data_IF_607735029458
#
_entry.id   IF_607735029458
#
_cell.length_a   1.000
_cell.length_b   1.000
_cell.length_c   1.000
_cell.angle_alpha   90.00
_cell.angle_beta   90.00
_cell.angle_gamma   90.00
#
_symmetry.space_group_name_H-M   'P 1'
#
loop_
_entity.id
_entity.type
_entity.pdbx_description
1 polymer ?
#
# COMPACT_ATOMS: atom_id res chain seq x y z
N UNK A 1 -13.57 30.56 -4.20
CA UNK A 1 -12.59 31.55 -4.14
C UNK A 1 -12.11 31.66 -5.51
N UNK A 2 -12.39 32.81 -5.96
CA UNK A 2 -12.20 33.68 -7.19
C UNK A 2 -10.86 33.31 -7.76
N UNK A 3 -10.49 32.36 -8.46
CA UNK A 3 -9.00 32.69 -9.81
C UNK A 3 -9.29 32.73 -10.85
N UNK A 4 -8.71 33.84 -11.13
CA UNK A 4 -8.62 34.38 -12.26
C UNK A 4 -8.03 33.55 -13.48
N UNK A 5 -8.64 33.82 -15.00
CA UNK A 5 -8.41 33.03 -16.13
C UNK A 5 -7.54 31.96 -16.21
N UNK A 6 -8.32 30.78 -15.76
CA UNK A 6 -8.22 29.42 -16.50
C UNK A 6 -9.73 29.47 -17.04
N UNK A 7 -10.59 28.58 -17.95
CA UNK A 7 -12.00 27.95 -18.45
C UNK A 7 -11.73 26.65 -17.47
N UNK A 8 -11.79 26.67 -16.23
CA UNK A 8 -11.49 25.64 -15.23
C UNK A 8 -13.04 25.79 -14.52
N UNK A 9 -13.98 25.43 -14.56
CA UNK A 9 -14.83 25.40 -13.37
C UNK A 9 -14.61 23.71 -12.59
N UNK A 10 -14.92 24.74 -11.37
CA UNK A 10 -14.58 24.12 -10.31
C UNK A 10 -16.19 23.92 -9.52
N UNK A 11 -16.66 22.88 -9.79
CA UNK A 11 -18.04 21.97 -8.85
C UNK A 11 -17.87 21.15 -7.97
N UNK A 12 -18.86 22.06 -7.04
CA UNK A 12 -18.82 20.72 -5.67
C UNK A 12 -20.07 19.56 -5.89
N UNK A 13 -19.12 18.57 -5.59
CA UNK A 13 -20.87 17.69 -5.89
C UNK A 13 -20.31 16.67 -4.35
N UNK A 14 -21.75 16.62 -4.15
CA UNK A 14 -21.86 15.35 -2.85
C UNK A 14 -22.06 14.48 -3.62
N UNK A 15 -21.13 13.63 -2.75
CA UNK A 15 -21.99 11.78 -3.45
C UNK A 15 -21.42 11.04 -2.41
N UNK A 16 -22.12 9.56 -2.02
CA UNK A 16 -22.01 8.83 -0.81
C UNK A 16 -20.14 8.15 -1.24
N UNK A 17 -19.80 7.87 -0.02
CA UNK A 17 -18.29 6.71 -0.58
C UNK A 17 -18.64 5.58 -1.00
N UNK A 18 -19.72 4.99 -0.43
CA UNK A 18 -20.06 3.90 -0.51
C UNK A 18 -21.31 4.02 -2.32
N UNK A 19 -20.81 4.43 -2.99
CA UNK A 19 -21.79 5.09 -4.20
C UNK A 19 -20.31 4.26 -4.95
N UNK A 20 -20.58 4.31 -6.43
CA UNK A 20 -20.23 3.51 -7.36
C UNK A 20 -19.58 4.90 -8.32
N UNK A 21 -18.19 4.53 -9.51
CA UNK A 21 -18.07 5.50 -10.79
C UNK A 21 -19.40 5.42 -11.27
N UNK A 22 -20.54 4.47 -12.11
CA UNK A 22 -21.22 4.46 -12.51
C UNK A 22 -22.17 5.36 -11.37
N UNK A 23 -22.44 5.44 -10.88
CA UNK A 23 -23.72 6.59 -10.13
C UNK A 23 -22.84 7.96 -9.78
N UNK A 24 -21.45 8.24 -9.31
CA UNK A 24 -20.93 9.52 -9.97
C UNK A 24 -21.41 10.36 -11.17
N UNK A 25 -21.06 9.24 -12.61
CA UNK A 25 -21.20 9.77 -13.73
C UNK A 25 -22.91 10.21 -13.78
N UNK A 26 -23.65 9.48 -13.39
CA UNK A 26 -25.15 9.91 -13.14
C UNK A 26 -25.07 11.29 -12.56
N UNK A 27 -24.92 11.15 -11.52
CA UNK A 27 -24.86 12.21 -10.83
C UNK A 27 -24.32 13.55 -11.42
N UNK A 28 -23.07 13.70 -11.95
CA UNK A 28 -22.46 14.85 -13.02
C UNK A 28 -23.31 14.97 -14.20
N UNK A 29 -24.07 13.85 -14.58
CA UNK A 29 -25.01 14.05 -16.38
C UNK A 29 -26.16 14.94 -15.89
N UNK A 30 -27.15 14.28 -14.04
CA UNK A 30 -27.90 15.35 -14.04
C UNK A 30 -27.78 16.43 -13.53
N UNK A 31 -27.09 17.13 -12.50
CA UNK A 31 -26.04 18.06 -12.41
C UNK A 31 -25.92 19.18 -13.60
N UNK A 32 -25.79 18.70 -15.03
CA UNK A 32 -25.76 19.19 -16.21
C UNK A 32 -24.23 19.52 -16.31
N UNK A 33 -23.17 19.12 -15.38
CA UNK A 33 -21.71 19.44 -14.98
C UNK A 33 -20.73 18.94 -16.56
N UNK A 34 -21.85 17.61 -16.95
CA UNK A 34 -20.67 17.59 -18.32
C UNK A 34 -22.27 16.39 -19.24
N UNK A 35 -22.21 17.06 -20.32
CA UNK A 35 -22.92 16.22 -21.48
C UNK A 35 -22.67 14.53 -21.26
N UNK A 36 -23.49 14.04 -21.42
CA UNK A 36 -23.65 12.34 -21.20
C UNK A 36 -22.87 11.82 -22.53
N UNK A 37 -22.76 12.49 -23.31
CA UNK A 37 -21.80 12.11 -24.67
C UNK A 37 -20.37 11.92 -24.34
N UNK A 38 -20.21 13.09 -23.46
CA UNK A 38 -18.39 13.31 -23.31
C UNK A 38 -18.08 12.32 -21.75
N UNK A 39 -19.30 11.65 -21.46
CA UNK A 39 -18.77 10.61 -19.79
C UNK A 39 -18.62 9.06 -20.60
N UNK A 40 -19.03 8.86 -21.91
CA UNK A 40 -18.38 7.38 -21.98
C UNK A 40 -16.76 7.30 -21.87
N UNK A 41 -16.48 6.16 -22.05
CA UNK A 41 -15.15 5.61 -22.03
C UNK A 41 -14.50 5.95 -21.15
N UNK A 42 -14.94 6.84 -20.18
CA UNK A 42 -13.77 7.34 -18.39
C UNK A 42 -13.72 5.94 -18.39
N UNK A 43 -12.05 6.43 -18.11
CA UNK A 43 -10.36 5.43 -17.60
C UNK A 43 -10.30 5.74 -16.15
N UNK A 44 -10.65 5.15 -15.07
CA UNK A 44 -10.18 5.59 -13.76
C UNK A 44 -8.61 5.19 -14.24
N UNK A 45 -7.58 5.70 -13.40
CA UNK A 45 -6.05 5.76 -13.30
C UNK A 45 -6.21 4.72 -12.19
N UNK A 46 -5.17 3.90 -12.65
CA UNK A 46 -4.98 2.83 -11.41
C UNK A 46 -6.22 1.52 -11.69
N UNK A 47 -7.41 1.25 -12.26
CA UNK A 47 -8.10 0.49 -11.94
C UNK A 47 -8.79 0.49 -13.45
N UNK A 48 -8.09 0.33 -14.79
CA UNK A 48 -8.47 0.42 -16.29
C UNK A 48 -9.17 -1.16 -16.50
N UNK A 49 -8.72 -2.34 -15.90
CA UNK A 49 -9.29 -3.16 -16.41
C UNK A 49 -11.04 -3.58 -15.31
N UNK A 50 -11.08 -2.61 -14.32
CA UNK A 50 -12.10 -2.93 -13.77
C UNK A 50 -13.56 -2.27 -14.04
N UNK A 51 -15.08 -3.10 -14.47
CA UNK A 51 -15.91 -2.41 -14.77
C UNK A 51 -16.72 -1.47 -13.63
N UNK A 52 -16.82 -0.10 -14.04
CA UNK A 52 -17.48 1.34 -13.42
C UNK A 52 -18.28 0.70 -12.21
N UNK A 53 -19.68 0.11 -13.15
CA UNK A 53 -20.55 -0.09 -11.95
C UNK A 53 -19.95 -1.06 -10.62
N UNK A 54 -18.97 -1.88 -10.93
CA UNK A 54 -18.42 -2.96 -9.34
C UNK A 54 -17.39 -1.97 -8.50
N UNK A 55 -16.77 -0.50 -8.93
CA UNK A 55 -16.06 0.15 -8.42
C UNK A 55 -16.21 1.52 -7.50
N UNK A 56 -16.70 1.22 -5.86
CA UNK A 56 -16.49 2.05 -4.87
C UNK A 56 -16.00 3.30 -5.17
N UNK A 57 -16.35 4.22 -5.09
CA UNK A 57 -15.58 5.57 -4.57
C UNK A 57 -14.56 5.73 -3.29
N UNK A 58 -15.11 4.93 -2.24
CA UNK A 58 -14.42 4.65 -1.42
C UNK A 58 -12.93 3.76 -1.66
N UNK A 59 -13.17 3.21 -2.47
CA UNK A 59 -11.34 2.13 -3.26
C UNK A 59 -10.89 2.97 -4.12
N UNK A 60 -11.07 4.51 -4.25
CA UNK A 60 -10.50 5.06 -5.22
C UNK A 60 -9.36 6.18 -4.27
N UNK A 61 -9.59 6.14 -3.14
CA UNK A 61 -8.94 7.06 -2.06
C UNK A 61 -8.67 6.54 -0.94
N UNK A 62 -8.25 5.26 -1.65
CA UNK A 62 -8.04 4.43 -0.53
C UNK A 62 -6.79 4.75 -0.22
N UNK A 63 -6.12 5.02 -1.30
CA UNK A 63 -4.16 5.21 -1.28
C UNK A 63 -4.01 6.63 -1.68
N UNK A 64 -4.81 7.58 -1.99
CA UNK A 64 -4.70 8.67 -2.49
C UNK A 64 -5.93 10.07 -2.21
N UNK A 65 -5.82 10.85 -1.74
CA UNK A 65 -6.52 11.90 -1.72
C UNK A 65 -7.36 12.70 -2.87
N UNK A 66 -6.77 12.05 -3.79
CA UNK A 66 -7.48 12.38 -5.58
C UNK A 66 -7.66 11.14 -6.30
N UNK A 67 -8.80 10.75 -7.04
CA UNK A 67 -8.59 10.08 -8.04
C UNK A 67 -8.87 11.03 -9.26
N UNK A 68 -8.55 10.29 -10.64
CA UNK A 68 -8.48 10.87 -11.66
C UNK A 68 -8.95 10.07 -12.97
N UNK A 69 -10.12 10.34 -13.90
CA UNK A 69 -10.86 10.09 -14.24
C UNK A 69 -10.46 10.61 -15.65
N UNK A 70 -10.72 10.07 -16.90
CA UNK A 70 -10.32 10.88 -18.00
C UNK A 70 -10.30 9.58 -19.45
N UNK A 71 -10.84 10.50 -20.53
CA UNK A 71 -10.91 10.15 -21.69
C UNK A 71 -10.80 11.28 -22.72
N UNK A 72 -10.70 10.96 -24.08
CA UNK A 72 -10.06 12.03 -24.73
C UNK A 72 -10.91 13.55 -24.77
N UNK A 73 -12.20 13.40 -24.08
CA UNK A 73 -12.87 14.90 -24.27
C UNK A 73 -12.82 15.23 -22.81
N UNK A 74 -12.62 14.56 -22.07
CA UNK A 74 -12.82 15.44 -20.72
C UNK A 74 -11.46 14.52 -19.61
N UNK A 75 -11.29 15.35 -18.81
CA UNK A 75 -10.71 14.45 -17.31
C UNK A 75 -11.02 15.59 -16.15
N UNK A 76 -11.44 14.66 -15.39
CA UNK A 76 -12.16 14.44 -14.24
C UNK A 76 -11.11 14.85 -12.88
N UNK A 77 -10.78 15.29 -12.07
CA UNK A 77 -10.43 14.49 -10.96
C UNK A 77 -11.01 15.43 -9.53
N UNK A 78 -11.17 13.71 -9.00
CA UNK A 78 -11.66 13.80 -8.09
C UNK A 78 -11.13 14.17 -7.17
N UNK A 79 -11.52 14.81 -5.85
CA UNK A 79 -10.45 15.37 -4.85
C UNK A 79 -11.79 15.70 -3.06
N UNK A 80 -11.29 14.00 -2.21
CA UNK A 80 -11.84 13.94 -1.06
C UNK A 80 -11.79 15.12 -0.61
N UNK A 81 -12.47 15.61 0.14
CA UNK A 81 -13.10 17.12 0.97
C UNK A 81 -12.93 16.52 2.34
N UNK A 82 -11.85 16.32 3.00
CA UNK A 82 -10.90 16.40 4.41
C UNK A 82 -12.33 17.77 4.31
N UNK A 83 -13.19 17.12 5.60
CA UNK A 83 -13.10 18.53 6.84
C UNK A 83 -11.46 19.24 7.31
N UNK A 84 -11.67 20.66 7.25
CA UNK A 84 -9.73 20.72 7.25
C UNK A 84 -9.52 20.38 8.90
N UNK A 85 -8.90 19.58 9.33
CA UNK A 85 -8.24 20.17 10.83
C UNK A 85 -7.21 20.98 10.30
N UNK A 86 -7.37 21.75 11.77
CA UNK A 86 -6.38 23.21 11.90
C UNK A 86 -4.78 22.09 11.56
N UNK A 87 -3.92 22.69 11.19
CA UNK A 87 -2.43 22.68 10.73
C UNK A 87 -2.26 22.30 12.17
N UNK A 88 -2.78 22.28 13.23
CA UNK A 88 -2.12 21.78 14.66
C UNK A 88 -3.08 20.21 14.77
N UNK A 89 -3.34 19.92 13.87
CA UNK A 89 -3.78 18.00 13.69
C UNK A 89 -2.93 17.39 13.22
N UNK A 90 -1.73 17.73 12.58
CA UNK A 90 -0.58 16.74 12.40
C UNK A 90 0.58 16.37 13.69
N UNK A 91 -0.59 16.64 14.87
CA UNK A 91 -0.58 15.85 15.82
C UNK A 91 -0.33 13.96 15.96
N UNK A 92 0.73 13.87 15.78
CA UNK A 92 1.81 12.74 15.86
C UNK A 92 1.06 11.19 15.67
N UNK A 93 1.10 10.55 14.62
CA UNK A 93 1.22 9.46 14.25
C UNK A 93 2.04 8.68 14.54
N UNK A 94 1.23 7.34 15.40
CA UNK A 94 1.99 6.57 16.00
C UNK A 94 3.12 5.64 15.18
N UNK A 95 4.02 5.57 15.29
CA UNK A 95 5.00 4.55 14.72
C UNK A 95 5.76 3.45 16.11
N UNK A 96 5.18 4.13 17.32
CA UNK A 96 5.77 3.31 18.10
C UNK A 96 5.43 1.45 18.12
N UNK A 97 4.59 1.03 17.15
CA UNK A 97 4.06 -0.43 17.09
C UNK A 97 4.93 -0.71 15.49
N UNK A 98 4.96 0.39 14.82
CA UNK A 98 5.53 -0.25 13.73
C UNK A 98 7.15 -0.42 13.87
N UNK A 99 8.00 0.38 14.83
CA UNK A 99 9.71 0.16 15.41
C UNK A 99 9.66 -1.05 15.80
N UNK A 100 8.41 -1.49 17.05
CA UNK A 100 8.55 -2.30 17.73
C UNK A 100 8.23 -3.68 16.81
N UNK A 101 7.95 -3.86 15.42
CA UNK A 101 7.38 -5.18 14.68
C UNK A 101 8.83 -5.11 14.05
N UNK A 102 9.96 -3.92 13.69
CA UNK A 102 10.68 -3.80 12.84
C UNK A 102 12.20 -4.70 13.47
N UNK A 103 11.66 -4.23 14.84
CA UNK A 103 12.59 -4.87 15.79
C UNK A 103 12.58 -6.34 15.85
N UNK A 104 11.31 -7.05 15.76
CA UNK A 104 11.05 -8.31 15.99
C UNK A 104 11.79 -9.34 14.83
N UNK A 105 11.26 -8.31 14.00
CA UNK A 105 11.20 -8.58 12.00
C UNK A 105 12.84 -9.12 12.05
N UNK A 106 13.86 -8.04 12.80
CA UNK A 106 15.50 -7.89 12.38
C UNK A 106 15.90 -9.15 13.66
N UNK A 107 15.20 -9.26 14.68
CA UNK A 107 15.09 -10.08 15.72
C UNK A 107 15.29 -11.66 14.89
N UNK A 108 14.12 -12.01 14.25
CA UNK A 108 13.66 -12.74 13.44
C UNK A 108 15.23 -13.44 12.27
N UNK A 109 15.46 -12.36 11.76
CA UNK A 109 16.18 -12.54 10.63
C UNK A 109 17.71 -12.57 10.85
N UNK A 110 17.65 -12.59 12.62
CA UNK A 110 19.06 -12.15 13.00
C UNK A 110 19.11 -14.48 13.60
N UNK A 111 17.93 -14.84 14.01
CA UNK A 111 17.40 -16.19 14.53
C UNK A 111 17.63 -16.49 12.95
N UNK A 112 17.37 -16.52 11.83
CA UNK A 112 16.80 -17.65 10.30
C UNK A 112 17.15 -16.59 9.22
N UNK A 113 18.04 -17.31 8.85
CA UNK A 113 18.77 -17.07 7.40
C UNK A 113 17.66 -17.09 6.40
N UNK A 114 17.36 -15.60 5.79
CA UNK A 114 16.34 -15.72 4.78
C UNK A 114 16.95 -14.93 4.11
N UNK A 115 16.68 -15.57 2.23
CA UNK A 115 17.49 -14.80 1.26
C UNK A 115 16.64 -13.89 0.89
N UNK A 116 17.83 -12.70 0.11
CA UNK A 116 16.96 -11.62 -0.83
C UNK A 116 16.72 -12.27 -1.86
N UNK A 117 15.30 -11.75 -2.04
CA UNK A 117 14.63 -12.62 -3.23
C UNK A 117 13.46 -12.87 -2.33
N UNK A 118 13.36 -13.43 -1.42
CA UNK A 118 12.36 -14.57 -1.20
C UNK A 118 10.88 -13.48 -0.98
N UNK A 119 9.90 -14.24 -2.07
CA UNK A 119 8.25 -13.29 -1.75
C UNK A 119 7.43 -13.92 -0.75
N UNK A 120 6.96 -13.50 -0.17
CA UNK A 120 5.86 -13.79 1.38
C UNK A 120 4.57 -13.47 0.52
N UNK A 121 3.72 -14.17 0.47
CA UNK A 121 2.50 -14.07 0.88
C UNK A 121 1.91 -14.18 1.81
N UNK A 122 0.96 -12.60 1.88
CA UNK A 122 0.59 -12.16 3.75
C UNK A 122 -1.32 -12.12 3.02
N UNK A 123 -1.87 -12.46 3.57
CA UNK A 123 -3.19 -12.25 3.89
C UNK A 123 -4.15 -11.99 4.74
N UNK A 124 -4.48 -10.90 5.04
CA UNK A 124 -6.06 -10.41 5.99
C UNK A 124 -6.90 -10.03 5.95
N UNK A 125 -8.25 -10.81 6.36
CA UNK A 125 -9.15 -10.86 6.13
C UNK A 125 -9.36 -10.95 4.05
N UNK A 126 -9.31 -9.53 3.84
CA UNK A 126 -10.02 -9.26 2.35
C UNK A 126 -8.51 -9.06 1.56
N UNK A 127 -7.64 -8.43 1.88
CA UNK A 127 -6.42 -8.06 1.81
C UNK A 127 -5.41 -8.65 1.82
N UNK A 128 -4.62 -8.86 0.46
CA UNK A 128 -3.50 -9.62 0.00
C UNK A 128 -2.28 -8.56 -0.52
N UNK A 129 -1.33 -9.51 -0.23
CA UNK A 129 -0.06 -8.97 -0.27
C UNK A 129 0.54 -9.88 -0.54
N UNK A 130 1.74 -9.37 -1.67
CA UNK A 130 2.87 -9.75 -1.83
C UNK A 130 4.54 -9.05 -1.25
N UNK A 131 4.97 -9.68 -0.29
CA UNK A 131 6.28 -8.94 0.65
C UNK A 131 7.33 -9.46 -0.29
N UNK A 132 8.20 -8.59 -0.53
CA UNK A 132 9.77 -9.54 -1.33
C UNK A 132 10.91 -8.95 -0.26
N UNK A 133 11.62 -9.44 0.28
CA UNK A 133 12.45 -9.39 1.29
C UNK A 133 14.16 -8.65 0.23
N UNK A 134 14.21 -7.93 0.36
CA UNK A 134 15.64 -7.66 -0.35
C UNK A 134 17.08 -7.21 0.31
N UNK A 135 18.09 -7.14 0.61
CA UNK A 135 19.32 -7.01 0.97
C UNK A 135 19.05 -5.89 2.21
N UNK A 136 18.37 -4.76 1.86
CA UNK A 136 18.32 -3.21 3.06
C UNK A 136 16.76 -3.26 2.59
N UNK A 137 15.87 -3.75 1.63
CA UNK A 137 14.52 -3.64 1.64
C UNK A 137 13.44 -4.46 2.04
N UNK A 138 12.03 -4.33 2.17
CA UNK A 138 11.34 -4.71 2.08
C UNK A 138 10.21 -4.04 1.14
N UNK A 139 10.40 -4.75 -0.68
CA UNK A 139 9.19 -4.63 -1.29
C UNK A 139 7.84 -5.25 -1.08
N UNK A 140 6.80 -4.33 -1.33
CA UNK A 140 5.44 -4.47 -0.77
C UNK A 140 4.61 -4.27 -2.39
N UNK A 141 3.74 -5.33 -2.76
CA UNK A 141 3.09 -5.27 -3.61
C UNK A 141 1.30 -5.91 -3.52
N UNK A 142 0.34 -4.99 -4.03
CA UNK A 142 -0.73 -5.75 -3.88
C UNK A 142 -1.14 -6.88 -4.82
N UNK A 143 -1.50 -7.76 -4.31
CA UNK A 143 -1.92 -8.81 -5.11
C UNK A 143 -2.39 -8.98 -6.46
N UNK A 144 -3.47 -7.96 -6.21
CA UNK A 144 -4.43 -7.78 -7.33
C UNK A 144 -3.92 -7.37 -8.17
N UNK A 145 -3.18 -6.28 -8.47
CA UNK A 145 -2.41 -5.57 -9.61
C UNK A 145 -1.22 -5.43 -9.31
N UNK A 146 -0.44 -5.83 -8.59
CA UNK A 146 0.97 -5.86 -9.12
C UNK A 146 1.87 -7.59 -8.76
N UNK A 147 1.09 -8.70 -8.75
CA UNK A 147 1.15 -9.75 -8.50
C UNK A 147 3.08 -9.97 -9.49
N UNK A 148 2.80 -9.34 -10.78
CA UNK A 148 3.63 -10.16 -11.32
C UNK A 148 5.19 -9.07 -11.38
N UNK A 149 4.55 -8.46 -11.10
CA UNK A 149 5.62 -7.35 -10.74
C UNK A 149 6.85 -7.89 -9.28
N UNK A 150 6.31 -8.46 -8.21
CA UNK A 150 6.47 -9.25 -7.44
C UNK A 150 7.71 -10.13 -7.20
N UNK A 151 8.01 -10.26 -8.92
CA UNK A 151 8.37 -11.57 -8.97
C UNK A 151 9.83 -11.48 -10.28
N UNK A 152 9.61 -10.12 -10.46
CA UNK A 152 10.62 -9.36 -11.27
C UNK A 152 12.20 -9.19 -11.18
N UNK A 153 12.93 -9.84 -11.55
CA UNK A 153 14.44 -9.48 -11.14
C UNK A 153 14.91 -7.88 -11.04
N UNK A 154 14.49 -7.31 -12.09
CA UNK A 154 14.45 -5.83 -12.46
C UNK A 154 13.35 -4.91 -12.55
N UNK A 155 13.61 -3.44 -12.55
CA UNK A 155 12.07 -2.92 -12.79
C UNK A 155 10.80 -2.54 -11.97
N UNK A 156 11.16 -3.25 -10.65
CA UNK A 156 10.22 -3.33 -9.69
C UNK A 156 9.76 -2.36 -9.80
N UNK A 157 8.20 -1.51 -9.33
CA UNK A 157 7.73 -0.44 -8.96
C UNK A 157 6.44 -0.73 -8.08
N UNK A 158 7.01 -1.14 -6.52
CA UNK A 158 6.67 -1.51 -5.55
C UNK A 158 5.68 -0.32 -5.28
N UNK A 159 4.17 -0.44 -4.35
CA UNK A 159 3.46 0.71 -4.16
C UNK A 159 3.95 1.14 -2.72
N UNK A 160 4.64 0.24 -1.95
CA UNK A 160 5.42 0.75 -0.54
C UNK A 160 6.94 0.15 -0.65
N UNK A 161 7.69 0.93 -0.68
CA UNK A 161 9.22 0.21 0.01
C UNK A 161 9.52 0.68 1.48
N UNK A 162 10.02 -0.09 2.52
CA UNK A 162 10.15 -0.23 3.66
C UNK A 162 11.72 -0.30 3.40
N UNK A 163 12.47 0.52 3.48
CA UNK A 163 13.75 0.20 3.56
C UNK A 163 14.31 0.37 5.56
N UNK A 164 15.85 -0.77 5.91
CA UNK A 164 16.21 -0.80 6.74
C UNK A 164 17.46 0.01 6.65
N UNK A 165 18.04 1.06 7.51
CA UNK A 165 18.96 1.76 7.55
C UNK A 165 19.91 1.60 8.67
N UNK A 166 21.33 1.22 9.04
CA UNK A 166 22.02 1.55 10.21
C UNK A 166 22.02 3.16 10.14
N UNK A 167 22.33 3.66 11.65
CA UNK A 167 22.55 5.10 12.07
C UNK A 167 23.52 6.16 11.44
N UNK A 168 24.37 4.75 10.78
CA UNK A 168 25.75 5.63 10.14
C UNK A 168 25.32 5.55 8.45
N UNK A 169 24.32 4.65 8.10
CA UNK A 169 23.66 4.98 6.54
C UNK A 169 22.70 6.09 6.54
N UNK A 170 22.29 6.49 7.45
CA UNK A 170 21.44 7.75 7.52
C UNK A 170 21.87 8.79 7.03
N UNK A 171 20.92 9.42 5.91
CA UNK A 171 21.28 11.20 5.44
C UNK A 171 21.18 11.95 7.00
N UNK A 172 21.74 13.24 7.22
CA UNK A 172 20.99 14.00 8.21
C UNK A 172 19.60 14.49 8.21
N UNK A 173 18.99 14.31 6.72
CA UNK A 173 17.39 14.75 6.66
C UNK A 173 16.64 12.89 7.63
N UNK A 174 17.64 11.86 7.31
CA UNK A 174 16.64 11.25 7.24
C UNK A 174 16.95 10.59 8.69
N UNK A 175 18.17 11.26 9.74
CA UNK A 175 18.61 10.83 10.78
C UNK A 175 17.87 11.63 11.82
N UNK A 176 17.24 13.37 11.23
CA UNK A 176 16.73 14.39 12.04
C UNK A 176 14.88 13.12 12.00
N UNK A 177 14.64 12.97 10.71
CA UNK A 177 13.07 12.19 10.68
C UNK A 177 13.04 10.79 12.01
N UNK A 178 13.89 10.07 11.29
CA UNK A 178 14.36 8.94 12.25
C UNK A 178 13.70 8.75 14.12
N UNK A 179 14.65 10.49 14.32
CA UNK A 179 14.45 10.78 15.72
C UNK A 179 13.08 10.90 15.98
N UNK A 180 12.28 11.54 15.40
CA UNK A 180 11.00 11.91 15.76
C UNK A 180 10.43 10.83 16.74
N UNK A 181 10.69 9.76 15.97
CA UNK A 181 9.72 8.35 15.88
C UNK A 181 10.44 7.38 16.75
N UNK A 182 11.97 7.42 16.94
CA UNK A 182 12.27 6.16 17.72
C UNK A 182 13.89 6.98 17.97
N UNK A 183 14.98 6.22 19.09
CA UNK A 183 16.33 6.33 18.84
C UNK A 183 17.07 6.08 17.90
N UNK A 184 17.79 6.53 17.20
CA UNK A 184 18.48 5.57 15.96
C UNK A 184 19.37 4.71 16.97
N UNK A 185 18.74 3.70 15.61
CA UNK A 185 19.56 2.30 16.10
C UNK A 185 21.43 2.20 15.38
N UNK A 186 22.11 1.26 16.01
CA UNK A 186 23.06 1.13 15.04
C UNK A 186 23.50 -0.27 13.97
N UNK A 187 21.94 -1.06 14.45
CA UNK A 187 21.89 -2.16 13.02
C UNK A 187 20.78 -1.31 12.24
N UNK A 188 20.60 -2.47 11.40
CA UNK A 188 19.72 -1.76 10.29
C UNK A 188 18.42 -2.14 10.65
N UNK A 189 18.01 -1.05 11.55
CA UNK A 189 16.30 -1.22 12.37
C UNK A 189 16.05 0.01 12.38
N UNK A 190 16.40 1.39 11.62
CA UNK A 190 15.94 2.49 11.47
C UNK A 190 14.63 2.77 10.53
N UNK A 191 13.62 2.41 10.36
CA UNK A 191 12.84 2.36 9.24
C UNK A 191 12.56 3.45 8.84
N UNK A 192 12.81 3.83 7.46
CA UNK A 192 12.43 4.27 6.21
C UNK A 192 11.11 3.90 4.95
N UNK A 193 10.01 4.71 5.12
CA UNK A 193 8.81 4.39 4.34
C UNK A 193 8.67 5.24 3.12
N UNK A 194 8.88 4.92 2.27
CA UNK A 194 8.58 4.90 1.02
C UNK A 194 7.22 4.83 0.41
N UNK A 195 6.44 5.71 0.06
CA UNK A 195 5.24 5.26 -0.35
C UNK A 195 5.16 5.93 -1.38
N UNK A 196 4.74 5.76 -2.81
CA UNK A 196 4.56 6.17 -3.98
C UNK A 196 3.50 7.36 -4.01
N UNK A 197 2.42 7.62 -2.81
CA UNK A 197 1.59 8.08 -2.78
C UNK A 197 1.58 9.33 -1.66
N UNK A 198 2.40 9.63 -1.00
CA UNK A 198 1.84 11.10 0.16
C UNK A 198 0.61 11.55 0.28
N UNK A 199 0.53 11.83 1.20
CA UNK A 199 0.85 11.61 2.63
C UNK A 199 0.38 10.81 3.10
N UNK A 200 1.01 10.12 4.61
CA UNK A 200 1.06 9.14 4.98
C UNK A 200 0.26 9.25 6.38
N UNK A 201 -1.06 8.15 6.60
CA UNK A 201 -2.04 8.30 6.81
C UNK A 201 -1.80 7.26 8.36
N UNK A 202 -2.14 7.28 9.57
CA UNK A 202 -1.98 6.37 10.90
C UNK A 202 -2.63 5.24 9.92
N UNK A 203 -3.65 4.54 8.93
CA UNK A 203 -3.94 3.18 8.76
C UNK A 203 -2.61 2.79 7.77
N UNK A 204 -2.18 3.60 7.00
CA UNK A 204 -0.80 3.21 5.98
C UNK A 204 -0.01 2.79 7.43
N UNK A 205 0.25 3.20 8.33
CA UNK A 205 1.34 2.68 9.63
C UNK A 205 0.99 1.10 10.24
N UNK A 206 -0.24 1.48 10.40
CA UNK A 206 -0.51 0.46 11.24
C UNK A 206 -0.65 -0.73 10.22
N UNK A 207 -1.12 -1.12 8.67
CA UNK A 207 -0.99 -1.90 7.65
C UNK A 207 0.48 -2.43 7.73
N UNK A 208 1.37 -1.22 7.54
CA UNK A 208 2.93 -1.26 7.38
C UNK A 208 3.31 -1.96 8.99
N UNK A 209 2.86 -2.25 10.05
CA UNK A 209 3.10 -2.13 11.06
C UNK A 209 2.76 -4.14 11.11
N UNK A 210 1.30 -4.02 10.41
CA UNK A 210 0.53 -5.80 10.55
C UNK A 210 1.16 -6.13 9.60
N UNK A 211 2.10 -5.89 8.54
CA UNK A 211 2.66 -6.39 7.21
C UNK A 211 4.21 -7.22 7.79
N UNK A 212 4.86 -6.37 8.71
CA UNK A 212 6.09 -6.74 9.28
C UNK A 212 6.37 -7.52 9.97
N UNK A 213 4.98 -7.32 10.97
CA UNK A 213 4.61 -8.52 11.94
C UNK A 213 4.42 -9.81 11.66
N UNK A 214 4.39 -10.11 10.10
CA UNK A 214 3.69 -11.04 9.57
C UNK A 214 4.30 -11.88 9.10
N UNK A 215 5.68 -11.17 8.36
CA UNK A 215 6.89 -11.26 8.14
C UNK A 215 7.85 -11.99 9.25
N UNK A 216 7.49 -11.33 10.30
CA UNK A 216 8.41 -11.61 11.39
C UNK A 216 7.85 -13.23 11.92
N UNK A 217 6.41 -12.95 12.02
CA UNK A 217 6.04 -14.84 12.38
C UNK A 217 6.20 -15.47 11.45
N UNK A 218 5.96 -15.35 10.39
CA UNK A 218 6.52 -16.28 9.15
C UNK A 218 7.92 -16.92 9.28
N UNK A 219 8.91 -16.30 9.61
CA UNK A 219 10.00 -16.64 9.67
C UNK A 219 10.76 -17.21 11.54
N UNK A 220 9.35 -16.96 11.99
CA UNK A 220 9.54 -17.49 13.59
C UNK A 220 9.18 -18.94 13.16
N UNK A 221 7.99 -19.26 12.58
CA UNK A 221 7.35 -20.38 12.70
C UNK A 221 8.53 -21.22 11.87
N UNK A 222 9.11 -21.46 11.29
CA UNK A 222 10.24 -21.90 10.00
C UNK A 222 11.60 -21.84 11.23
N UNK A 223 12.04 -21.40 12.27
CA UNK A 223 13.07 -20.94 13.15
C UNK A 223 13.27 -22.24 13.74
N UNK A 224 14.15 -23.16 13.64
CA UNK A 224 14.61 -24.15 14.00
C UNK A 224 14.64 -26.10 13.17
N UNK A 225 14.08 -25.52 11.90
CA UNK A 225 14.12 -25.80 10.43
C UNK A 225 15.74 -25.48 9.95
N UNK A 226 16.02 -26.85 9.50
CA UNK A 226 18.10 -26.87 8.83
C UNK A 226 17.62 -26.37 7.75
N UNK A 227 16.47 -26.15 7.35
CA UNK A 227 16.51 -25.46 5.54
C UNK A 227 16.36 -23.87 5.91
N UNK A 228 16.94 -22.90 4.64
CA UNK A 228 17.00 -21.64 4.74
C UNK A 228 15.20 -21.41 4.37
N UNK A 229 14.67 -20.43 4.69
CA UNK A 229 13.34 -19.73 3.84
C UNK A 229 13.51 -19.18 2.87
N UNK A 230 13.14 -19.64 1.71
CA UNK A 230 13.21 -19.10 0.54
C UNK A 230 11.74 -19.75 0.47
N UNK A 231 11.08 -18.52 -1.18
CA UNK A 231 10.19 -18.51 -2.03
C UNK A 231 10.80 -19.80 -3.07
N UNK A 232 10.36 -20.73 -3.08
CA UNK A 232 10.98 -21.32 -4.58
C UNK A 232 10.17 -21.58 -5.76
N UNK A 233 10.37 -21.10 -7.04
CA UNK A 233 9.76 -21.23 -8.36
C UNK A 233 8.23 -21.62 -8.02
N UNK A 234 7.95 -22.57 -6.93
CA UNK A 234 6.64 -23.58 -6.76
C UNK A 234 6.19 -23.21 -5.59
N UNK A 235 6.99 -22.62 -4.59
CA UNK A 235 6.16 -22.27 -3.01
C UNK A 235 6.90 -20.97 -2.34
N UNK A 236 5.53 -20.28 -1.97
CA UNK A 236 5.58 -19.16 -1.00
C UNK A 236 5.41 -18.89 0.31
N UNK A 237 6.35 -18.60 1.55
CA UNK A 237 5.95 -18.71 2.30
C UNK A 237 4.79 -17.41 2.93
N UNK A 238 3.74 -18.01 3.61
CA UNK A 238 2.49 -17.45 3.91
C UNK A 238 2.27 -17.47 5.13
N UNK A 239 1.36 -16.29 5.42
CA UNK A 239 0.52 -15.95 6.47
C UNK A 239 -1.10 -15.82 5.68
N UNK A 240 -1.89 -16.36 6.45
CA UNK A 240 -3.49 -16.19 6.19
C UNK A 240 -4.32 -15.93 7.71
N UNK A 241 -4.51 -15.18 7.54
CA UNK A 241 -5.89 -14.77 8.09
C UNK A 241 -7.39 -14.34 7.89
N UNK A 242 -8.19 -15.15 8.74
CA UNK A 242 -9.42 -15.14 8.56
C UNK A 242 -10.29 -15.14 10.33
N UNK A 243 -10.79 -13.88 10.23
CA UNK A 243 -11.12 -13.62 11.36
C UNK A 243 -10.43 -13.47 12.58
N UNK A 244 -9.83 -14.39 13.72
CA UNK A 244 -9.40 -14.95 14.72
C UNK A 244 -8.65 -16.11 14.89
N UNK A 245 -8.55 -16.47 13.25
CA UNK A 245 -7.67 -17.76 12.73
C UNK A 245 -6.89 -17.44 12.12
N UNK A 246 -5.55 -17.55 12.28
CA UNK A 246 -4.01 -17.41 11.63
C UNK A 246 -3.46 -18.79 11.07
N UNK A 247 -3.20 -19.02 9.90
CA UNK A 247 -2.49 -20.15 9.38
C UNK A 247 -1.17 -19.68 8.58
N UNK A 248 -0.09 -20.67 9.33
CA UNK A 248 1.62 -19.85 8.27
C UNK A 248 1.93 -21.23 7.84
N UNK A 249 2.58 -21.35 6.50
CA UNK A 249 3.18 -22.25 5.89
C UNK A 249 3.35 -22.14 4.70
N UNK A 250 3.03 -22.79 3.52
CA UNK A 250 3.53 -22.44 2.69
C UNK A 250 2.52 -22.55 1.44
N UNK A 251 2.49 -21.73 0.52
CA UNK A 251 0.92 -21.95 -0.92
C UNK A 251 1.79 -22.54 -2.37
N UNK A 252 1.31 -23.02 -2.75
CA UNK A 252 1.53 -23.19 -3.88
C UNK A 252 1.36 -21.85 -4.82
N UNK A 253 2.81 -21.67 -5.95
CA UNK A 253 2.09 -20.62 -6.48
C UNK A 253 1.22 -20.70 -7.38
N UNK A 254 1.04 -21.91 -8.02
CA UNK A 254 -0.43 -22.48 -8.89
C UNK A 254 -1.52 -21.90 -7.80
N UNK A 255 -1.69 -21.91 -6.94
CA UNK A 255 -2.19 -21.78 -6.42
C UNK A 255 -3.11 -20.29 -6.05
N UNK A 256 -1.96 -19.86 -5.49
CA UNK A 256 -1.90 -17.94 -5.93
C UNK A 256 -2.64 -17.63 -7.25
N UNK A 257 -2.34 -17.97 -8.59
CA UNK A 257 -2.48 -17.62 -9.69
C UNK A 257 -4.40 -18.35 -10.38
N UNK A 258 -4.76 -18.99 -9.12
CA UNK A 258 -5.74 -19.52 -9.25
C UNK A 258 -7.03 -18.17 -8.71
N UNK A 259 -6.65 -17.81 -7.36
CA UNK A 259 -7.26 -16.68 -7.01
C UNK A 259 -6.97 -15.07 -7.30
N UNK A 260 -6.14 -15.09 -8.42
CA UNK A 260 -5.99 -13.60 -8.85
C UNK A 260 -7.08 -13.62 -9.31
#
# INVERSE_FOLDING_TARGET
MKIKDTALTIDTVSINEEDTIHDLIGLLVEKRLAPPQMMHDLTVKGYEKLKKEHLRLSRLFWSTDKAYLSNAHISITLTRKKEVPSLANQMLLDYSKAVGAVKRYDEALEAFAVRPGTVFFVQEESDQYLLRRELQTIEVFRFDTQYEAAFREEDRDPFLTIELKSRDELTKEELKWVRTIMFPSRHRRNPLFHLNHPPISQQHIDMITALIHHMADIIGEFEGTTTHLESTDTHLPTYVQLGTAASIGYIEKSQLEGIR
#
